data_IF_570823977892
#
_entry.id   IF_570823977892
#
_cell.length_a   1.000
_cell.length_b   1.000
_cell.length_c   1.000
_cell.angle_alpha   90.00
_cell.angle_beta   90.00
_cell.angle_gamma   90.00
#
_symmetry.space_group_name_H-M   'P 1'
#
loop_
_entity.id
_entity.type
_entity.pdbx_description
1 polymer ?
#
# COMPACT_ATOMS: atom_id res chain seq x y z
N UNK A 1 -55.03 -40.28 0.27
CA UNK A 1 -55.11 -39.01 -0.65
C UNK A 1 -53.84 -37.98 -0.34
N UNK A 2 -52.55 -38.97 0.30
CA UNK A 2 -51.65 -37.62 0.98
C UNK A 2 -50.41 -37.56 -0.27
N UNK A 3 -50.06 -36.22 -0.35
CA UNK A 3 -49.05 -35.52 -0.80
C UNK A 3 -48.69 -36.62 -1.40
N UNK A 4 -47.84 -35.99 -2.52
CA UNK A 4 -47.35 -36.68 -3.77
C UNK A 4 -45.88 -35.79 -3.10
N UNK A 5 -44.79 -36.55 -2.54
CA UNK A 5 -43.65 -37.06 -3.12
C UNK A 5 -42.51 -35.30 -3.61
N UNK A 6 -42.85 -34.63 -2.09
CA UNK A 6 -42.26 -33.18 -2.42
C UNK A 6 -40.69 -32.99 -2.83
N UNK A 7 -40.63 -32.61 -3.99
CA UNK A 7 -39.36 -32.12 -4.47
C UNK A 7 -38.24 -32.37 -4.30
N UNK A 8 -37.73 -33.22 -4.45
CA UNK A 8 -35.75 -33.32 -3.93
C UNK A 8 -35.34 -32.28 -4.99
N UNK A 9 -35.39 -31.33 -5.41
CA UNK A 9 -35.14 -30.80 -6.36
C UNK A 9 -34.61 -29.15 -6.11
N UNK A 10 -33.80 -28.32 -5.86
CA UNK A 10 -33.33 -27.05 -6.07
C UNK A 10 -31.94 -26.70 -5.20
N UNK A 11 -31.25 -27.63 -4.42
CA UNK A 11 -30.09 -27.06 -4.00
C UNK A 11 -29.08 -27.51 -5.00
N UNK A 12 -28.93 -26.34 -5.60
CA UNK A 12 -28.21 -26.04 -6.68
C UNK A 12 -28.24 -24.20 -7.17
N UNK A 13 -27.93 -23.74 -6.27
CA UNK A 13 -27.83 -22.10 -6.41
C UNK A 13 -27.07 -21.15 -5.80
N UNK A 14 -25.38 -21.55 -5.50
CA UNK A 14 -24.86 -20.75 -4.95
C UNK A 14 -23.36 -21.01 -5.42
N UNK A 15 -22.88 -20.88 -6.51
CA UNK A 15 -21.50 -20.79 -7.10
C UNK A 15 -20.94 -19.43 -6.89
N UNK A 16 -20.49 -19.49 -5.36
CA UNK A 16 -19.66 -18.25 -4.94
C UNK A 16 -18.46 -18.11 -6.10
N UNK A 17 -18.75 -16.70 -7.04
CA UNK A 17 -18.06 -15.95 -7.95
C UNK A 17 -16.68 -15.93 -7.11
N UNK A 18 -15.41 -15.93 -6.96
CA UNK A 18 -14.13 -15.60 -6.47
C UNK A 18 -13.52 -15.03 -7.59
N UNK A 19 -13.68 -13.72 -7.40
CA UNK A 19 -13.16 -12.79 -8.46
C UNK A 19 -11.21 -13.14 -8.45
N UNK A 20 -10.53 -13.64 -9.18
CA UNK A 20 -9.42 -13.55 -8.91
C UNK A 20 -8.16 -12.57 -9.06
N UNK A 21 -8.06 -11.78 -8.08
CA UNK A 21 -7.45 -10.34 -7.88
C UNK A 21 -6.15 -10.83 -8.25
N UNK A 22 -5.86 -10.25 -9.05
CA UNK A 22 -4.46 -10.13 -9.06
C UNK A 22 -3.46 -9.15 -8.81
N UNK A 23 -2.47 -9.21 -7.78
CA UNK A 23 -1.60 -8.39 -6.89
C UNK A 23 -0.56 -7.94 -7.36
N UNK A 24 0.38 -7.00 -8.25
CA UNK A 24 1.09 -6.76 -8.61
C UNK A 24 1.80 -5.89 -7.67
N UNK A 25 3.30 -6.12 -6.94
CA UNK A 25 4.17 -5.13 -6.53
C UNK A 25 4.67 -3.99 -6.86
N UNK A 26 4.72 -2.79 -6.78
CA UNK A 26 4.65 -1.21 -7.26
C UNK A 26 5.97 -1.30 -7.31
N UNK A 27 7.07 -0.47 -8.31
CA UNK A 27 8.31 -0.24 -7.75
C UNK A 27 8.29 1.16 -6.86
N UNK A 28 8.71 1.26 -5.66
CA UNK A 28 9.21 2.22 -4.89
C UNK A 28 10.20 3.53 -5.42
N UNK A 29 10.21 4.76 -5.60
CA UNK A 29 11.01 5.72 -6.15
C UNK A 29 11.20 6.58 -5.14
N UNK A 30 12.10 7.04 -4.75
CA UNK A 30 12.58 7.97 -4.00
C UNK A 30 13.56 9.18 -4.90
N UNK A 31 13.68 10.58 -4.16
CA UNK A 31 14.38 11.63 -4.49
C UNK A 31 15.43 11.86 -4.16
N UNK A 32 16.74 11.49 -4.40
CA UNK A 32 17.86 11.70 -3.48
C UNK A 32 18.92 12.86 -3.53
N UNK A 33 19.67 12.78 -5.18
CA UNK A 33 20.11 14.24 -5.72
C UNK A 33 19.57 14.88 -6.83
N UNK A 34 18.27 15.10 -7.09
CA UNK A 34 17.58 15.92 -7.48
C UNK A 34 16.89 15.13 -8.77
N UNK A 35 17.20 13.62 -8.90
CA UNK A 35 16.23 12.81 -9.84
C UNK A 35 15.73 11.76 -8.86
N UNK A 36 14.84 10.91 -9.78
CA UNK A 36 14.18 9.75 -8.89
C UNK A 36 14.92 8.31 -9.28
N UNK A 37 14.97 8.02 -8.19
CA UNK A 37 15.95 6.45 -8.39
C UNK A 37 14.81 5.13 -7.81
N UNK A 38 14.99 4.09 -8.48
CA UNK A 38 14.48 2.82 -7.81
C UNK A 38 14.95 2.25 -6.69
N UNK A 39 14.37 2.14 -5.71
CA UNK A 39 14.90 2.12 -3.89
C UNK A 39 15.20 0.85 -4.39
N UNK A 40 14.99 -0.41 -4.92
CA UNK A 40 15.48 -1.46 -5.06
C UNK A 40 17.05 -1.55 -5.34
N UNK A 41 17.33 -0.84 -6.29
CA UNK A 41 18.92 -0.63 -6.37
C UNK A 41 19.70 0.12 -5.25
N UNK A 42 19.35 0.55 -4.11
CA UNK A 42 20.41 0.73 -2.95
C UNK A 42 21.45 -0.13 -2.62
N UNK A 43 22.48 0.55 -2.52
CA UNK A 43 23.69 0.09 -2.19
C UNK A 43 24.09 0.20 -0.63
N UNK A 44 25.06 -0.87 0.19
CA UNK A 44 25.10 -0.52 1.29
C UNK A 44 25.20 0.89 1.30
N UNK A 45 26.09 1.47 1.69
CA UNK A 45 26.77 2.74 1.42
C UNK A 45 25.56 4.13 0.94
N UNK A 46 24.53 3.76 0.54
CA UNK A 46 23.66 4.40 0.00
C UNK A 46 22.78 4.69 1.10
N UNK A 47 22.08 3.64 1.65
CA UNK A 47 21.58 3.24 2.83
C UNK A 47 22.06 4.08 3.81
N UNK A 48 23.70 3.68 4.42
CA UNK A 48 24.12 4.28 5.41
C UNK A 48 23.71 5.62 5.42
N UNK A 49 24.71 6.33 3.97
CA UNK A 49 24.55 8.02 3.94
C UNK A 49 22.83 8.43 4.00
N UNK A 50 21.60 7.28 3.88
CA UNK A 50 20.16 8.01 3.94
C UNK A 50 20.22 7.97 5.30
N UNK A 51 20.83 7.10 6.68
CA UNK A 51 20.25 7.35 7.80
C UNK A 51 21.35 8.11 8.10
N UNK A 52 22.08 9.17 7.76
CA UNK A 52 22.75 9.79 8.68
C UNK A 52 22.23 11.35 8.11
N UNK A 53 21.09 11.14 7.29
CA UNK A 53 20.20 12.66 6.98
C UNK A 53 19.11 13.09 7.77
N UNK A 54 19.48 14.77 8.31
CA UNK A 54 18.43 15.04 8.88
C UNK A 54 17.45 15.34 8.35
N UNK A 55 16.18 15.01 9.03
CA UNK A 55 14.88 15.28 8.76
C UNK A 55 14.85 17.01 9.03
N UNK A 56 13.99 17.57 8.72
CA UNK A 56 13.26 18.83 9.13
C UNK A 56 11.60 18.60 9.43
N UNK A 57 11.48 18.71 10.46
CA UNK A 57 10.06 18.29 11.28
C UNK A 57 9.41 20.00 10.45
N UNK A 58 8.54 19.86 9.28
CA UNK A 58 7.83 21.24 8.76
C UNK A 58 7.02 21.50 10.15
N UNK A 59 6.50 21.19 11.03
CA UNK A 59 5.33 22.15 11.88
C UNK A 59 6.42 22.43 13.07
N UNK A 60 7.57 22.10 13.13
CA UNK A 60 9.09 22.48 14.08
C UNK A 60 9.61 23.83 13.35
N UNK A 61 9.73 24.02 12.26
CA UNK A 61 10.44 24.86 11.59
C UNK A 61 9.58 25.89 11.11
N UNK A 62 8.08 26.02 11.22
CA UNK A 62 7.14 26.84 10.71
C UNK A 62 6.82 27.73 12.56
N UNK A 63 6.82 27.15 13.17
CA UNK A 63 6.85 27.17 15.12
C UNK A 63 7.52 28.89 15.23
N UNK A 64 8.64 28.60 14.94
CA UNK A 64 9.64 29.40 15.35
C UNK A 64 9.61 30.52 14.54
N UNK A 65 8.82 30.77 13.51
CA UNK A 65 8.30 31.99 12.42
C UNK A 65 7.59 32.87 12.72
N UNK A 66 6.17 32.23 13.58
CA UNK A 66 4.98 32.93 14.27
C UNK A 66 5.34 33.54 15.50
N UNK A 67 5.87 33.40 16.37
CA UNK A 67 6.54 34.26 17.45
C UNK A 67 6.99 35.30 17.42
N UNK A 68 7.09 36.01 16.12
CA UNK A 68 8.45 37.10 15.96
C UNK A 68 6.73 38.24 15.45
N UNK A 69 5.77 37.68 15.55
CA UNK A 69 4.70 38.95 15.24
C UNK A 69 4.12 39.69 16.57
#
# INVERSE_FOLDING_TARGET
MDCMLGQQETINREKEVTMKVRVVPTEVYSRIVGYYRPVQNWNRGKVEEFQQRKVIDPEKAVAGVREKE
#
